data_IF_862197576018
#
_entry.id   IF_862197576018
#
_cell.length_a   1.000
_cell.length_b   1.000
_cell.length_c   1.000
_cell.angle_alpha   90.00
_cell.angle_beta   90.00
_cell.angle_gamma   90.00
#
_symmetry.space_group_name_H-M   'P 1'
#
loop_
_entity.id
_entity.type
_entity.pdbx_description
1 polymer ?
#
# COMPACT_ATOMS: atom_id res chain seq x y z
N UNK A 1 -18.73 -53.11 13.15
CA UNK A 1 -20.16 -53.72 13.86
C UNK A 1 -20.60 -51.91 13.50
N UNK A 2 -21.95 -51.95 12.24
CA UNK A 2 -22.42 -50.87 11.72
C UNK A 2 -23.59 -50.75 12.33
N UNK A 3 -23.64 -48.58 12.11
CA UNK A 3 -25.05 -48.82 12.71
C UNK A 3 -25.07 -47.39 11.21
N UNK A 4 -26.04 -47.90 10.43
CA UNK A 4 -27.13 -46.82 9.50
C UNK A 4 -27.78 -46.51 9.98
N UNK A 5 -27.87 -45.24 10.11
CA UNK A 5 -29.04 -44.58 10.44
C UNK A 5 -30.36 -44.38 9.09
N UNK A 6 -30.77 -44.58 8.86
CA UNK A 6 -31.59 -43.98 7.87
C UNK A 6 -32.74 -42.68 8.45
N UNK A 7 -32.65 -41.18 7.38
CA UNK A 7 -33.29 -40.17 7.93
C UNK A 7 -34.76 -40.45 6.43
N UNK A 8 -35.51 -40.97 6.89
CA UNK A 8 -37.02 -40.94 6.31
C UNK A 8 -37.19 -39.43 5.77
N UNK A 9 -37.13 -39.11 4.40
CA UNK A 9 -38.05 -37.89 4.33
C UNK A 9 -39.30 -38.14 3.91
N UNK A 10 -39.84 -37.40 4.68
CA UNK A 10 -41.81 -37.24 3.95
C UNK A 10 -41.78 -36.52 2.84
N UNK A 11 -42.27 -37.26 1.71
CA UNK A 11 -42.66 -36.85 0.33
C UNK A 11 -44.22 -36.85 0.83
N UNK A 12 -44.74 -34.95 0.98
CA UNK A 12 -45.92 -35.04 0.75
C UNK A 12 -46.35 -33.54 0.68
N UNK A 13 -46.50 -33.15 -0.60
CA UNK A 13 -47.43 -32.86 -1.42
C UNK A 13 -46.93 -32.71 -3.01
N UNK A 14 -47.73 -32.97 -3.67
CA UNK A 14 -47.89 -32.96 -5.56
C UNK A 14 -47.33 -31.32 -5.58
N UNK A 15 -46.59 -31.83 -6.52
CA UNK A 15 -46.13 -30.11 -7.47
C UNK A 15 -47.91 -30.16 -7.92
N UNK A 16 -47.31 -28.15 -8.06
CA UNK A 16 -48.74 -27.53 -9.12
C UNK A 16 -48.31 -27.99 -10.37
N UNK A 17 -49.71 -27.71 -11.09
CA UNK A 17 -49.42 -28.44 -12.56
C UNK A 17 -49.11 -27.02 -13.45
N UNK A 18 -47.98 -27.34 -13.72
CA UNK A 18 -47.12 -26.27 -15.10
C UNK A 18 -48.24 -25.72 -16.01
N UNK A 19 -48.28 -24.69 -16.67
CA UNK A 19 -48.94 -24.24 -17.74
C UNK A 19 -48.23 -25.11 -19.06
N UNK A 20 -48.99 -25.21 -19.95
CA UNK A 20 -48.61 -26.56 -21.37
C UNK A 20 -47.22 -25.83 -21.93
N UNK A 21 -47.13 -24.17 -21.88
CA UNK A 21 -45.27 -24.12 -22.24
C UNK A 21 -44.18 -24.22 -21.81
N UNK A 22 -44.21 -24.57 -20.62
CA UNK A 22 -43.17 -25.12 -19.40
C UNK A 22 -43.11 -26.77 -19.67
N UNK A 23 -44.05 -27.12 -20.23
CA UNK A 23 -43.60 -28.56 -20.11
C UNK A 23 -42.95 -28.80 -21.41
N UNK A 24 -42.42 -28.13 -22.63
CA UNK A 24 -41.85 -28.38 -23.82
C UNK A 24 -40.26 -27.92 -23.69
N UNK A 25 -40.26 -26.62 -22.42
CA UNK A 25 -39.20 -26.55 -22.14
C UNK A 25 -38.29 -27.66 -20.79
N UNK A 26 -38.66 -27.91 -20.18
CA UNK A 26 -38.70 -29.23 -19.24
C UNK A 26 -38.03 -30.49 -19.87
N UNK A 27 -38.79 -31.04 -21.02
CA UNK A 27 -38.30 -32.09 -22.08
C UNK A 27 -37.28 -31.76 -22.47
N UNK A 28 -37.14 -30.30 -23.05
CA UNK A 28 -35.99 -30.52 -23.91
C UNK A 28 -34.51 -30.47 -23.16
N UNK A 29 -34.61 -29.90 -21.80
CA UNK A 29 -33.22 -29.71 -20.38
C UNK A 29 -33.18 -31.11 -19.85
N UNK A 30 -34.22 -32.00 -19.99
CA UNK A 30 -34.11 -33.28 -19.34
C UNK A 30 -33.07 -34.24 -20.56
N UNK A 31 -33.59 -34.18 -22.24
CA UNK A 31 -32.36 -34.69 -23.23
C UNK A 31 -31.78 -33.85 -23.36
N UNK A 32 -31.02 -33.06 -22.81
CA UNK A 32 -29.92 -32.11 -23.10
C UNK A 32 -29.03 -32.42 -21.66
N UNK A 33 -29.41 -32.69 -20.65
CA UNK A 33 -29.03 -33.35 -18.96
C UNK A 33 -28.34 -34.62 -19.76
N UNK A 34 -29.38 -35.56 -20.23
CA UNK A 34 -28.84 -37.15 -20.38
C UNK A 34 -27.93 -37.06 -21.77
N UNK A 35 -27.85 -36.33 -22.90
CA UNK A 35 -26.56 -36.09 -23.98
C UNK A 35 -25.61 -35.62 -22.97
N UNK A 36 -25.56 -34.44 -22.43
CA UNK A 36 -24.20 -34.06 -20.80
C UNK A 36 -23.72 -35.19 -20.06
N UNK A 37 -24.50 -35.76 -19.21
CA UNK A 37 -24.20 -36.94 -18.85
C UNK A 37 -23.60 -38.05 -19.57
N UNK A 38 -24.07 -38.57 -20.76
CA UNK A 38 -23.46 -39.01 -21.61
C UNK A 38 -21.81 -38.73 -22.26
N UNK A 39 -21.72 -37.78 -22.37
CA UNK A 39 -20.40 -37.17 -23.13
C UNK A 39 -19.73 -37.23 -21.75
N UNK A 40 -20.15 -36.91 -20.96
CA UNK A 40 -18.89 -36.92 -19.15
C UNK A 40 -18.69 -38.81 -19.05
N UNK A 41 -19.67 -39.57 -19.64
CA UNK A 41 -19.43 -40.87 -19.27
C UNK A 41 -18.48 -41.07 -20.37
N UNK A 42 -18.53 -41.06 -21.40
CA UNK A 42 -17.73 -41.12 -22.70
C UNK A 42 -16.12 -40.30 -22.36
N UNK A 43 -15.87 -39.31 -22.24
CA UNK A 43 -15.03 -38.56 -21.78
C UNK A 43 -14.33 -39.21 -20.42
N UNK A 44 -14.90 -39.53 -19.46
CA UNK A 44 -14.63 -40.37 -18.75
C UNK A 44 -14.43 -42.01 -19.23
N UNK A 45 -14.56 -42.62 -20.18
CA UNK A 45 -13.80 -43.69 -20.23
C UNK A 45 -12.46 -43.38 -21.06
N UNK A 46 -12.63 -42.86 -21.84
CA UNK A 46 -11.41 -41.79 -23.00
C UNK A 46 -10.14 -41.10 -21.71
N UNK A 47 -10.22 -40.92 -20.86
CA UNK A 47 -9.57 -40.28 -19.56
C UNK A 47 -8.93 -41.53 -19.12
N UNK A 48 -9.63 -42.42 -18.66
CA UNK A 48 -9.41 -44.06 -18.57
C UNK A 48 -8.41 -45.02 -18.95
N UNK A 49 -9.13 -44.27 -20.63
CA UNK A 49 -7.68 -45.36 -21.85
C UNK A 49 -6.54 -44.82 -22.08
N UNK A 50 -6.49 -43.57 -21.47
CA UNK A 50 -5.54 -42.62 -21.67
C UNK A 50 -4.71 -42.98 -20.02
N UNK A 51 -5.53 -42.98 -19.20
CA UNK A 51 -4.69 -43.11 -17.54
C UNK A 51 -3.52 -43.84 -17.45
N UNK A 52 -3.24 -44.97 -18.34
CA UNK A 52 -2.28 -45.93 -18.37
C UNK A 52 -1.09 -45.24 -18.69
N UNK A 53 -0.76 -44.07 -19.60
CA UNK A 53 0.12 -43.70 -19.97
C UNK A 53 0.46 -42.27 -19.26
N UNK A 54 -0.48 -41.57 -17.73
CA UNK A 54 -0.03 -40.92 -16.92
C UNK A 54 0.73 -41.43 -15.75
N UNK A 55 1.31 -42.48 -15.83
CA UNK A 55 2.22 -42.89 -14.65
C UNK A 55 3.46 -43.19 -15.63
N UNK A 56 4.08 -42.48 -16.81
CA UNK A 56 5.38 -41.89 -17.24
C UNK A 56 5.62 -40.83 -16.19
N UNK A 57 7.13 -40.87 -15.47
CA UNK A 57 7.75 -40.32 -14.64
C UNK A 57 7.75 -38.80 -15.71
N UNK A 58 7.99 -38.66 -16.72
CA UNK A 58 7.64 -37.33 -17.42
C UNK A 58 6.52 -36.35 -17.08
N UNK A 59 5.33 -37.20 -17.07
CA UNK A 59 4.31 -36.53 -16.74
C UNK A 59 4.10 -36.65 -15.29
N UNK A 60 4.40 -36.84 -14.25
CA UNK A 60 4.16 -36.84 -13.34
C UNK A 60 5.72 -35.57 -12.41
N UNK A 61 6.46 -35.67 -13.15
CA UNK A 61 6.91 -34.21 -13.19
C UNK A 61 6.62 -32.98 -13.69
N UNK A 62 6.26 -33.13 -14.96
CA UNK A 62 5.33 -31.81 -16.03
C UNK A 62 3.81 -31.40 -14.88
N UNK A 63 2.99 -32.40 -14.32
CA UNK A 63 1.96 -32.35 -13.41
C UNK A 63 2.40 -31.43 -12.00
N UNK A 64 3.55 -31.83 -11.53
CA UNK A 64 4.45 -31.38 -10.45
C UNK A 64 4.62 -30.15 -10.54
N UNK A 65 5.66 -29.60 -11.96
CA UNK A 65 6.19 -28.75 -11.76
C UNK A 65 4.44 -27.16 -12.54
N UNK A 66 3.69 -28.11 -12.92
CA UNK A 66 2.20 -26.89 -12.84
C UNK A 66 1.65 -27.09 -11.92
N UNK A 67 1.83 -27.80 -10.64
CA UNK A 67 1.26 -27.30 -9.30
C UNK A 67 1.75 -26.44 -8.69
N UNK A 68 3.33 -26.70 -8.73
CA UNK A 68 3.98 -25.64 -8.42
C UNK A 68 4.04 -24.16 -8.91
N UNK A 69 3.99 -23.71 -9.92
CA UNK A 69 3.68 -22.86 -11.03
C UNK A 69 2.37 -22.21 -10.33
N UNK A 70 1.10 -23.14 -10.43
CA UNK A 70 -0.48 -22.77 -9.50
C UNK A 70 0.05 -22.07 -8.51
N UNK A 71 0.72 -22.61 -7.44
CA UNK A 71 1.02 -22.66 -6.15
C UNK A 71 1.57 -20.99 -6.06
N UNK A 72 2.97 -20.91 -6.78
CA UNK A 72 4.01 -20.44 -7.03
C UNK A 72 3.17 -18.51 -7.10
N UNK A 73 1.96 -18.44 -8.54
CA UNK A 73 0.80 -17.40 -8.78
C UNK A 73 0.23 -17.20 -7.47
N UNK A 74 -0.07 -18.09 -7.08
CA UNK A 74 -1.44 -17.88 -5.69
C UNK A 74 -0.42 -17.15 -4.43
N UNK A 75 0.69 -17.58 -4.30
CA UNK A 75 1.78 -16.80 -3.33
C UNK A 75 1.96 -15.40 -3.76
N UNK A 76 2.25 -15.12 -4.97
CA UNK A 76 1.83 -13.79 -5.53
C UNK A 76 0.92 -12.48 -5.54
N UNK A 77 -0.23 -13.11 -5.89
CA UNK A 77 -1.65 -12.70 -5.59
C UNK A 77 -1.80 -12.73 -4.12
N UNK A 78 -1.49 -13.11 -2.90
CA UNK A 78 -1.70 -13.39 -1.80
C UNK A 78 -0.40 -12.25 -1.01
N UNK A 79 0.47 -12.00 -1.94
CA UNK A 79 1.81 -11.04 -1.47
C UNK A 79 0.83 -9.74 -1.90
N UNK A 80 0.44 -9.44 -2.75
CA UNK A 80 0.12 -8.54 -3.67
C UNK A 80 -1.11 -8.14 -2.31
N UNK A 81 -2.01 -8.74 -1.56
CA UNK A 81 -3.17 -8.53 -1.09
C UNK A 81 -2.41 -8.30 0.68
N UNK A 82 -1.28 -9.23 1.16
CA UNK A 82 -1.24 -9.50 2.38
C UNK A 82 0.33 -10.15 2.02
N UNK A 83 1.22 -8.86 2.20
CA UNK A 83 2.93 -9.23 2.24
C UNK A 83 3.51 -9.94 2.61
N UNK A 84 3.16 -10.13 3.88
CA UNK A 84 4.10 -10.98 5.00
C UNK A 84 3.21 -12.25 4.91
N UNK A 85 2.41 -12.14 5.08
CA UNK A 85 1.04 -13.79 4.67
C UNK A 85 1.44 -14.08 3.29
N UNK A 86 1.92 -13.65 2.23
CA UNK A 86 2.56 -14.06 0.70
C UNK A 86 3.65 -14.78 0.90
N UNK A 87 4.63 -14.00 1.29
CA UNK A 87 5.85 -14.69 1.71
C UNK A 87 5.94 -15.96 2.58
N UNK A 88 5.22 -15.83 3.63
CA UNK A 88 4.63 -17.16 4.94
C UNK A 88 4.08 -18.23 3.53
N UNK A 89 3.39 -17.98 3.28
CA UNK A 89 2.65 -18.89 1.90
C UNK A 89 3.84 -19.17 0.80
N UNK A 90 4.56 -19.00 0.40
CA UNK A 90 5.95 -19.26 -0.62
C UNK A 90 6.80 -20.15 -0.22
N UNK A 91 6.91 -19.69 1.44
CA UNK A 91 8.07 -20.71 2.37
C UNK A 91 7.45 -21.82 2.58
N UNK A 92 6.62 -22.02 3.54
CA UNK A 92 5.23 -22.92 3.66
C UNK A 92 5.25 -23.73 2.59
N UNK A 93 5.64 -23.65 1.41
CA UNK A 93 5.18 -24.83 0.03
C UNK A 93 6.44 -24.97 -0.44
N UNK A 94 7.70 -24.32 0.39
CA UNK A 94 8.83 -24.73 -0.90
C UNK A 94 9.27 -23.89 -1.95
N UNK A 95 8.91 -22.51 -2.18
CA UNK A 95 8.88 -21.96 -3.54
C UNK A 95 9.59 -20.75 -3.28
N UNK A 96 9.85 -20.21 -1.89
CA UNK A 96 10.73 -19.36 -1.65
C UNK A 96 11.50 -20.02 -0.30
N UNK A 97 12.69 -19.11 -0.14
CA UNK A 97 13.63 -19.61 1.19
C UNK A 97 13.58 -18.65 2.37
N UNK A 98 12.78 -18.90 3.65
CA UNK A 98 12.98 -17.75 4.42
C UNK A 98 14.28 -17.18 4.83
N UNK A 99 15.16 -16.18 3.87
CA UNK A 99 16.48 -15.89 3.84
C UNK A 99 16.25 -14.76 3.19
N UNK A 100 16.96 -13.72 3.60
CA UNK A 100 16.76 -12.14 3.48
C UNK A 100 17.21 -12.08 2.08
N UNK A 101 17.93 -12.61 1.25
CA UNK A 101 18.30 -12.40 0.26
C UNK A 101 17.73 -13.29 -1.27
N UNK A 102 16.95 -14.12 -0.50
CA UNK A 102 16.21 -15.25 -1.21
C UNK A 102 14.79 -14.52 -1.33
N UNK A 103 14.43 -13.58 -0.51
CA UNK A 103 13.33 -12.64 -0.77
C UNK A 103 13.50 -11.18 -1.04
N UNK A 104 14.87 -10.87 -1.06
CA UNK A 104 14.64 -9.62 -1.44
C UNK A 104 15.52 -9.71 -3.20
N UNK A 105 15.49 -11.03 -3.93
CA UNK A 105 15.26 -11.43 -4.75
C UNK A 105 14.38 -11.84 -5.59
N UNK A 106 13.16 -12.26 -4.96
CA UNK A 106 12.20 -12.40 -5.27
C UNK A 106 10.95 -11.10 -5.06
N UNK A 107 11.47 -10.28 -4.78
CA UNK A 107 11.10 -8.64 -4.40
C UNK A 107 11.64 -8.01 -5.64
N UNK A 108 12.64 -7.72 -6.51
CA UNK A 108 13.39 -7.74 -7.52
C UNK A 108 13.25 -8.27 -8.81
N UNK A 109 13.51 -9.29 -8.52
CA UNK A 109 12.87 -10.09 -10.10
C UNK A 109 11.41 -10.15 -10.66
N UNK A 110 10.93 -10.47 -9.47
CA UNK A 110 9.46 -11.08 -9.79
C UNK A 110 8.13 -10.16 -10.30
N UNK A 111 8.11 -10.26 -11.54
CA UNK A 111 6.82 -9.19 -12.21
C UNK A 111 5.57 -9.50 -12.34
N UNK A 112 4.82 -8.61 -11.71
CA UNK A 112 3.48 -8.69 -11.28
C UNK A 112 3.45 -8.62 -9.28
N UNK A 113 4.31 -8.23 -9.06
CA UNK A 113 4.39 -7.92 -7.47
C UNK A 113 3.82 -6.08 -7.48
N UNK A 114 2.88 -6.33 -6.90
CA UNK A 114 2.34 -4.78 -6.48
C UNK A 114 3.03 -4.08 -6.03
N UNK A 115 3.72 -2.78 -6.34
CA UNK A 115 4.80 -1.89 -5.92
C UNK A 115 4.06 -1.31 -4.60
N UNK A 116 3.03 -1.31 -4.50
CA UNK A 116 2.94 -0.76 -2.72
C UNK A 116 3.49 -1.66 -1.62
N UNK A 117 2.44 -2.99 -2.03
CA UNK A 117 3.47 -4.07 -1.35
C UNK A 117 4.30 -4.27 -1.00
N UNK A 118 5.39 -4.43 -2.02
CA UNK A 118 7.09 -4.35 -1.93
C UNK A 118 7.19 -3.03 -0.77
N UNK A 119 7.10 -1.59 -1.18
CA UNK A 119 7.23 -1.08 -0.46
C UNK A 119 6.94 -0.94 1.35
N UNK A 120 5.88 -1.37 1.39
CA UNK A 120 5.43 -1.88 2.76
C UNK A 120 5.79 -2.79 3.37
N UNK A 121 6.57 -3.93 2.61
CA UNK A 121 6.96 -5.35 3.72
C UNK A 121 8.41 -4.83 3.32
N UNK A 122 9.37 -4.14 2.51
CA UNK A 122 10.53 -3.63 2.81
C UNK A 122 10.20 -2.24 3.89
N UNK A 123 9.66 -1.53 4.41
CA UNK A 123 9.53 -0.56 5.46
C UNK A 123 9.19 -0.96 7.22
N UNK A 124 8.94 -2.80 7.01
CA UNK A 124 8.95 -2.79 8.62
C UNK A 124 10.30 -2.76 9.20
N UNK A 125 9.87 -2.97 10.46
CA UNK A 125 11.09 -2.76 11.54
C UNK A 125 11.24 -4.09 11.72
N UNK A 126 10.80 -5.30 11.62
CA UNK A 126 11.45 -6.75 12.09
C UNK A 126 12.76 -6.69 11.22
N UNK A 127 13.74 -7.69 12.04
CA UNK A 127 15.00 -7.73 11.93
C UNK A 127 14.84 -8.62 10.30
N UNK A 128 13.89 -9.52 10.07
CA UNK A 128 14.23 -10.17 8.74
C UNK A 128 13.82 -8.95 7.66
N UNK A 129 13.11 -8.10 8.03
CA UNK A 129 12.56 -7.10 6.86
C UNK A 129 13.62 -6.13 7.10
N UNK A 130 14.67 -5.65 7.59
CA UNK A 130 15.89 -4.96 7.81
C UNK A 130 16.99 -5.04 7.13
N UNK A 131 17.25 -7.07 7.00
CA UNK A 131 18.16 -7.48 6.76
C UNK A 131 17.66 -8.04 4.80
N UNK A 132 16.22 -7.98 4.43
CA UNK A 132 15.42 -7.82 3.06
C UNK A 132 15.79 -6.49 2.52
N UNK A 133 15.58 -5.75 3.05
CA UNK A 133 15.72 -4.55 2.51
C UNK A 133 17.32 -3.54 2.43
N UNK A 134 18.37 -4.28 3.38
CA UNK A 134 19.76 -4.24 2.86
C UNK A 134 20.10 -5.04 1.90
N UNK A 135 19.67 -6.03 1.59
CA UNK A 135 19.46 -7.08 0.21
C UNK A 135 19.22 -6.64 -0.67
N UNK A 136 18.16 -6.20 -0.74
CA UNK A 136 17.31 -5.51 -1.98
C UNK A 136 17.86 -4.29 -2.28
N UNK A 137 18.39 -3.51 -1.93
CA UNK A 137 19.02 -2.37 -2.27
C UNK A 137 20.42 -2.51 -2.59
N UNK A 138 20.83 -3.69 -2.11
CA UNK A 138 22.53 -4.21 -2.64
C UNK A 138 21.95 -4.57 -4.07
N UNK A 139 21.21 -5.23 -4.33
CA UNK A 139 20.64 -6.04 -5.73
C UNK A 139 20.84 -4.66 -6.75
N UNK A 140 20.82 -3.01 -6.20
CA UNK A 140 20.87 -2.28 -7.48
C UNK A 140 22.22 -1.97 -7.49
N UNK A 141 22.86 -1.46 -8.83
CA UNK A 141 24.04 -1.35 -9.06
C UNK A 141 23.80 0.56 -9.55
N UNK A 142 24.74 1.28 -8.47
CA UNK A 142 24.67 2.69 -8.82
C UNK A 142 25.75 3.27 -9.47
N UNK A 143 26.31 2.30 -9.72
CA UNK A 143 28.38 2.79 -10.03
C UNK A 143 27.40 3.81 -10.94
N UNK A 144 29.03 5.04 -11.70
CA UNK A 144 29.19 5.74 -12.30
C UNK A 144 27.28 6.63 -12.26
N UNK A 145 26.78 6.26 -11.63
CA UNK A 145 25.03 6.92 -11.67
C UNK A 145 25.23 8.36 -10.98
N UNK A 146 24.76 9.57 -11.85
CA UNK A 146 23.91 10.68 -10.44
C UNK A 146 23.33 10.18 -9.59
N UNK A 147 23.43 10.82 -8.69
CA UNK A 147 22.22 11.04 -7.55
C UNK A 147 20.59 11.05 -8.39
N UNK A 148 20.24 11.96 -9.12
CA UNK A 148 18.84 11.63 -9.45
C UNK A 148 18.40 10.41 -10.10
N UNK A 149 19.52 9.79 -11.29
CA UNK A 149 19.86 8.48 -12.21
C UNK A 149 19.08 7.83 -10.65
N UNK A 150 20.22 7.30 -10.30
CA UNK A 150 20.18 6.47 -9.26
C UNK A 150 18.49 6.16 -8.27
N UNK A 151 18.65 7.59 -7.95
CA UNK A 151 17.13 7.45 -7.21
C UNK A 151 15.86 7.23 -7.87
N UNK A 152 15.72 7.47 -9.30
CA UNK A 152 14.93 7.22 -10.71
C UNK A 152 14.73 5.71 -10.45
N UNK A 153 16.05 5.09 -10.68
CA UNK A 153 16.45 3.27 -10.84
C UNK A 153 15.86 3.12 -9.28
N UNK A 154 16.02 3.62 -7.79
CA UNK A 154 15.67 3.08 -6.99
C UNK A 154 13.99 3.23 -7.03
N UNK A 155 13.28 4.15 -7.32
CA UNK A 155 12.38 4.96 -6.44
C UNK A 155 11.42 3.86 -7.66
N UNK A 156 11.85 3.08 -8.93
CA UNK A 156 11.06 2.67 -10.06
C UNK A 156 10.71 1.13 -9.68
N UNK A 157 11.54 0.64 -8.58
CA UNK A 157 11.03 -0.66 -7.97
C UNK A 157 10.19 -0.94 -7.02
N UNK A 158 9.35 -0.06 -6.45
CA UNK A 158 8.93 -0.28 -5.73
C UNK A 158 7.69 1.50 -5.30
N UNK A 159 6.55 1.55 -4.73
CA UNK A 159 6.35 2.42 -3.84
C UNK A 159 6.53 3.15 -2.97
N UNK A 160 7.03 4.24 -2.10
CA UNK A 160 7.36 4.91 -1.15
C UNK A 160 6.11 4.19 -0.02
N UNK A 161 6.55 3.81 0.86
CA UNK A 161 5.07 3.38 2.11
C UNK A 161 4.60 5.32 2.48
N UNK A 162 3.23 5.32 3.07
CA UNK A 162 3.29 6.87 3.67
C UNK A 162 4.19 6.98 5.08
N UNK A 163 4.69 6.60 5.50
CA UNK A 163 4.97 6.53 7.25
C UNK A 163 6.21 7.02 6.82
N UNK A 164 6.62 7.95 7.70
CA UNK A 164 8.17 9.40 7.73
C UNK A 164 9.03 7.73 8.34
N UNK A 165 8.91 7.22 8.82
CA UNK A 165 10.17 6.20 9.22
C UNK A 165 10.00 4.96 8.72
N UNK A 166 9.19 4.77 8.04
CA UNK A 166 9.48 3.46 6.72
C UNK A 166 10.50 3.94 5.80
N UNK A 167 9.93 5.43 5.16
CA UNK A 167 11.25 5.67 4.51
C UNK A 167 12.22 6.63 4.82
N UNK A 168 12.34 7.19 6.06
CA UNK A 168 13.64 6.96 6.59
C UNK A 168 14.94 5.78 6.41
N UNK A 169 14.35 4.56 6.72
CA UNK A 169 14.91 3.54 6.61
C UNK A 169 15.30 3.17 5.46
N UNK A 170 14.73 3.24 4.63
CA UNK A 170 14.48 2.65 2.79
C UNK A 170 15.43 4.04 2.83
N UNK A 171 15.50 5.39 2.60
CA UNK A 171 16.36 6.30 2.50
C UNK A 171 17.79 6.45 2.67
N UNK A 172 17.74 5.55 4.24
CA UNK A 172 19.08 5.69 4.57
C UNK A 172 20.03 4.27 3.99
N UNK A 173 19.51 2.98 3.80
CA UNK A 173 19.76 2.12 2.76
C UNK A 173 20.20 2.53 1.49
N UNK A 174 19.22 3.38 1.03
CA UNK A 174 19.99 3.76 -0.60
C UNK A 174 21.08 4.88 -0.72
N UNK A 175 20.76 5.66 0.17
CA UNK A 175 22.30 6.85 0.79
C UNK A 175 23.49 5.39 0.85
N UNK A 176 23.21 4.85 1.96
CA UNK A 176 24.28 3.59 2.54
C UNK A 176 24.94 3.08 0.85
N UNK A 177 24.15 2.31 0.19
CA UNK A 177 24.63 1.81 -1.44
C UNK A 177 25.43 3.13 -2.19
N UNK A 178 24.61 4.23 -1.93
CA UNK A 178 24.51 4.88 -3.63
C UNK A 178 26.24 4.98 -3.15
N UNK A 179 26.56 5.51 -1.76
CA UNK A 179 27.78 5.78 -1.45
C UNK A 179 29.44 4.93 -1.55
N UNK A 180 28.60 3.94 -1.36
CA UNK A 180 29.61 2.46 -1.78
C UNK A 180 29.57 2.16 -3.08
N UNK A 181 28.85 2.65 -3.90
CA UNK A 181 29.07 2.43 -5.37
C UNK A 181 29.57 3.87 -6.09
N UNK A 182 30.08 4.88 -5.10
CA UNK A 182 30.71 6.16 -6.01
C UNK A 182 31.35 6.60 -4.74
N UNK A 183 32.33 5.72 -4.17
CA UNK A 183 33.35 6.60 -3.60
C UNK A 183 33.83 7.79 -4.03
N UNK A 184 33.62 8.99 -2.62
CA UNK A 184 34.58 10.38 -2.54
C UNK A 184 33.23 11.12 -3.70
N UNK A 185 32.49 10.66 -3.81
CA UNK A 185 31.52 12.02 -4.22
C UNK A 185 30.40 13.04 -2.99
N UNK A 186 30.47 11.93 -1.62
CA UNK A 186 30.06 12.82 -0.62
C UNK A 186 31.30 12.45 0.37
N UNK A 187 31.37 13.44 1.33
CA UNK A 187 32.03 13.33 2.48
C UNK A 187 31.61 12.25 3.45
N UNK A 188 30.29 12.17 3.58
CA UNK A 188 29.49 11.09 4.38
C UNK A 188 28.45 10.60 3.82
N UNK A 189 27.55 9.68 4.08
CA UNK A 189 26.25 9.09 4.00
C UNK A 189 25.21 9.54 4.03
N UNK A 190 25.22 11.02 5.36
CA UNK A 190 24.40 11.66 5.78
C UNK A 190 24.02 12.79 4.49
N UNK A 191 25.33 13.35 3.97
CA UNK A 191 24.80 14.26 2.93
C UNK A 191 24.08 13.91 2.19
N UNK A 192 24.47 12.32 1.47
CA UNK A 192 24.11 11.61 0.39
C UNK A 192 22.24 11.47 0.87
N UNK A 193 22.11 11.24 2.13
CA UNK A 193 20.63 11.22 2.33
C UNK A 193 19.75 12.57 2.71
N UNK A 194 20.78 13.79 3.05
CA UNK A 194 19.98 15.06 2.75
C UNK A 194 19.72 15.19 2.04
N UNK A 195 20.32 14.99 0.65
CA UNK A 195 19.92 15.86 -0.39
C UNK A 195 19.38 15.09 -1.34
N UNK A 196 18.88 13.63 -0.71
CA UNK A 196 18.18 12.47 -1.44
C UNK A 196 16.60 13.28 -1.33
N UNK A 197 16.29 13.78 -0.02
CA UNK A 197 15.36 14.17 0.02
C UNK A 197 15.19 15.34 -0.04
N UNK A 198 16.17 16.50 -0.23
CA UNK A 198 15.68 17.97 -0.36
C UNK A 198 15.75 17.62 -2.31
N UNK A 199 16.10 16.59 -3.08
CA UNK A 199 15.21 16.19 -4.38
C UNK A 199 14.27 15.53 -4.70
N UNK A 200 13.53 14.43 -3.27
CA UNK A 200 12.30 14.16 -3.58
C UNK A 200 11.13 15.64 -3.57
N UNK A 201 11.57 16.03 -2.73
CA UNK A 201 10.78 17.27 -2.05
C UNK A 201 10.86 18.58 -3.08
N UNK A 202 12.06 18.41 -4.11
CA UNK A 202 12.45 19.33 -4.89
C UNK A 202 11.09 18.94 -6.20
N UNK A 203 11.41 17.99 -6.28
CA UNK A 203 10.07 17.09 -7.29
C UNK A 203 9.07 17.31 -7.25
N UNK A 204 8.50 16.87 -6.13
CA UNK A 204 7.05 17.60 -5.21
C UNK A 204 6.78 18.81 -5.74
N UNK A 205 7.50 20.03 -5.60
CA UNK A 205 7.56 21.61 -5.55
C UNK A 205 7.49 21.89 -6.80
N UNK A 206 8.11 21.19 -7.56
CA UNK A 206 8.28 21.63 -9.36
C UNK A 206 7.17 20.84 -10.15
N UNK A 207 6.41 19.57 -9.63
CA UNK A 207 5.52 19.23 -10.55
C UNK A 207 3.99 18.96 -10.34
N UNK A 208 4.19 19.43 -8.90
CA UNK A 208 2.48 19.66 -8.29
C UNK A 208 2.06 20.65 -8.58
N UNK A 209 0.89 20.88 -9.12
CA UNK A 209 0.19 22.09 -9.62
C UNK A 209 0.03 22.94 -8.51
N UNK A 210 -0.69 22.12 -7.22
CA UNK A 210 -1.48 22.76 -6.34
C UNK A 210 -0.29 23.81 -5.62
N UNK A 211 0.97 23.77 -6.06
CA UNK A 211 2.51 24.38 -5.77
C UNK A 211 2.49 26.29 -5.81
N UNK A 212 1.92 26.90 -5.87
CA UNK A 212 1.95 28.41 -6.28
C UNK A 212 3.65 28.71 -6.35
N UNK A 213 4.45 28.39 -5.19
CA UNK A 213 5.41 28.90 -5.22
C UNK A 213 6.71 28.28 -5.31
N UNK A 214 6.61 27.74 -6.49
CA UNK A 214 7.62 26.90 -6.86
C UNK A 214 9.64 27.55 -6.74
N UNK A 215 10.04 26.40 -5.65
CA UNK A 215 11.63 26.89 -5.75
C UNK A 215 12.38 27.19 -6.62
N UNK A 216 12.86 28.65 -6.74
CA UNK A 216 14.05 28.51 -7.27
C UNK A 216 15.39 27.78 -7.52
N UNK A 217 16.49 28.01 -7.97
CA UNK A 217 17.59 27.09 -8.26
C UNK A 217 18.19 27.59 -7.19
N UNK A 218 18.47 29.37 -6.96
CA UNK A 218 19.09 29.81 -5.73
C UNK A 218 18.83 29.17 -4.55
N UNK A 219 17.15 29.27 -4.55
CA UNK A 219 16.80 28.69 -3.44
C UNK A 219 16.93 27.16 -3.00
N UNK A 220 17.00 26.37 -4.17
CA UNK A 220 17.29 24.97 -3.41
C UNK A 220 18.64 24.50 -3.54
N UNK A 221 19.74 25.73 -4.00
CA UNK A 221 20.62 25.79 -3.29
C UNK A 221 21.48 26.22 -2.20
N UNK A 222 20.61 27.27 -1.58
CA UNK A 222 20.96 28.05 -0.15
C UNK A 222 19.93 26.81 0.45
N UNK A 223 18.73 26.31 0.56
CA UNK A 223 18.25 25.16 1.39
C UNK A 223 19.59 23.98 1.56
N UNK A 224 20.58 23.68 0.86
CA UNK A 224 21.31 23.04 0.87
C UNK A 224 22.84 23.15 1.54
N UNK A 225 22.88 24.31 1.92
CA UNK A 225 23.99 25.09 2.75
C UNK A 225 24.65 24.04 4.04
N UNK A 226 25.93 23.71 4.29
CA UNK A 226 26.43 23.06 4.97
C UNK A 226 26.35 21.99 5.23
N UNK A 227 25.86 21.13 4.30
CA UNK A 227 24.91 19.42 4.40
C UNK A 227 26.80 18.40 4.03
N UNK A 228 27.42 18.94 3.49
CA UNK A 228 28.54 18.33 3.24
C UNK A 228 29.55 18.51 4.58
N UNK A 229 29.31 17.80 5.69
CA UNK A 229 29.80 18.07 6.76
C UNK A 229 30.24 19.75 7.20
N UNK A 230 29.55 20.53 7.21
CA UNK A 230 29.87 21.82 7.60
C UNK A 230 30.11 22.56 6.22
N UNK A 231 30.33 22.13 5.26
CA UNK A 231 31.18 22.47 3.69
C UNK A 231 29.76 22.55 3.11
N UNK A 232 29.65 23.38 1.57
CA UNK A 232 28.67 23.69 0.75
C UNK A 232 28.85 22.67 -0.34
N UNK A 233 28.09 21.79 -0.86
CA UNK A 233 28.34 21.15 -2.10
C UNK A 233 28.59 22.05 -3.37
N UNK A 234 29.27 21.66 -4.56
CA UNK A 234 29.28 22.45 -5.84
C UNK A 234 27.93 22.89 -6.52
N UNK A 235 27.91 24.34 -6.79
CA UNK A 235 27.45 24.92 -7.10
C UNK A 235 26.67 24.13 -8.59
N UNK A 236 27.80 23.63 -9.20
CA UNK A 236 27.26 23.25 -10.42
C UNK A 236 26.86 21.87 -10.41
N UNK A 237 27.27 21.09 -8.97
CA UNK A 237 26.43 20.02 -8.73
C UNK A 237 25.12 19.87 -8.60
N UNK A 238 24.53 20.72 -7.67
CA UNK A 238 23.53 21.31 -7.42
C UNK A 238 22.25 22.10 -8.36
N UNK A 239 22.99 22.51 -9.43
CA UNK A 239 22.73 23.39 -10.72
C UNK A 239 22.06 21.99 -11.84
N UNK A 240 22.99 20.93 -11.72
CA UNK A 240 22.88 19.51 -12.28
C UNK A 240 21.90 19.01 -12.01
N UNK A 241 21.94 18.96 -10.86
CA UNK A 241 20.40 18.34 -10.17
C UNK A 241 19.51 18.42 -10.22
N UNK A 242 19.30 19.95 -9.98
CA UNK A 242 17.97 20.73 -10.20
C UNK A 242 17.41 20.85 -11.39
N UNK A 243 18.20 20.78 -12.48
CA UNK A 243 17.88 21.15 -14.29
C UNK A 243 17.54 19.42 -14.35
N UNK A 244 17.92 18.47 -13.91
CA UNK A 244 17.47 17.36 -14.04
C UNK A 244 15.84 17.33 -13.41
N UNK A 245 15.76 17.30 -12.55
CA UNK A 245 14.56 17.26 -11.63
C UNK A 245 13.89 18.22 -12.95
N UNK A 246 13.85 19.22 -13.12
CA UNK A 246 13.14 19.97 -13.19
C UNK A 246 12.51 19.96 -14.81
N UNK A 247 13.51 19.29 -15.82
CA UNK A 247 13.23 19.10 -17.02
C UNK A 247 12.42 17.54 -17.15
N UNK A 248 12.72 16.46 -15.88
CA UNK A 248 11.73 15.50 -16.13
C UNK A 248 11.44 15.06 -14.77
N UNK A 249 10.53 14.56 -13.94
CA UNK A 249 9.90 14.67 -12.66
C UNK A 249 9.86 12.70 -12.71
N UNK A 250 9.97 12.69 -11.15
CA UNK A 250 10.08 11.33 -10.79
C UNK A 250 8.71 10.48 -11.64
N UNK A 251 8.70 9.51 -11.93
CA UNK A 251 7.74 8.52 -12.22
C UNK A 251 7.28 7.87 -11.42
N UNK A 252 6.41 7.54 -10.90
CA UNK A 252 5.64 6.87 -9.67
C UNK A 252 5.36 5.62 -11.02
N UNK A 253 5.78 4.58 -10.36
CA UNK A 253 5.20 3.07 -10.80
C UNK A 253 3.67 2.98 -10.38
N UNK A 254 3.12 2.91 -12.02
CA UNK A 254 1.83 2.87 -11.66
C UNK A 254 1.45 1.34 -10.93
N UNK A 255 0.81 1.17 -10.33
CA UNK A 255 0.07 -0.23 -9.74
C UNK A 255 -1.25 -0.77 -10.73
N UNK A 256 -0.49 -2.20 -11.34
CA UNK A 256 -1.30 -2.56 -12.68
C UNK A 256 -2.72 -2.76 -12.05
N UNK A 257 -2.63 -2.91 -11.02
CA UNK A 257 -4.29 -2.91 -10.40
C UNK A 257 -4.59 -1.83 -9.47
N UNK A 258 -5.68 -0.62 -10.56
CA UNK A 258 -5.72 0.80 -10.29
C UNK A 258 -7.09 0.33 -9.02
N UNK A 259 -6.60 -0.42 -8.11
CA UNK A 259 -7.27 -0.88 -6.91
C UNK A 259 -7.39 0.22 -6.02
N UNK A 260 -7.97 1.01 -5.66
CA UNK A 260 -8.55 1.27 -4.49
C UNK A 260 -8.71 0.45 -3.25
N UNK A 261 -9.41 -0.97 -3.68
CA UNK A 261 -9.38 -1.89 -2.64
C UNK A 261 -8.03 -2.44 -2.06
N UNK A 262 -6.84 -2.15 -2.75
CA UNK A 262 -6.12 -2.80 -2.12
C UNK A 262 -5.45 -1.84 -0.82
N UNK A 263 -5.72 -0.99 -1.02
CA UNK A 263 -5.65 0.53 0.23
C UNK A 263 -6.21 0.22 1.17
N UNK A 264 -7.37 -0.33 1.16
CA UNK A 264 -8.52 -0.70 1.42
C UNK A 264 -8.27 -2.42 2.79
N UNK A 265 -7.46 -2.75 1.99
CA UNK A 265 -7.79 -4.36 2.21
C UNK A 265 -7.80 -5.00 3.26
N UNK A 266 -6.47 -4.30 4.11
CA UNK A 266 -6.56 -4.81 5.62
C UNK A 266 -6.40 -3.36 6.18
N UNK A 267 -7.74 -2.40 6.47
CA UNK A 267 -7.20 -1.21 7.82
C UNK A 267 -6.79 -1.23 9.02
N UNK A 268 -6.39 -0.85 9.83
CA UNK A 268 -5.93 -0.54 10.94
C UNK A 268 -7.52 -0.37 12.21
N UNK A 269 -8.81 -0.03 11.37
CA UNK A 269 -9.97 0.10 11.56
C UNK A 269 -10.81 0.62 10.81
N UNK A 270 -12.33 0.15 10.60
CA UNK A 270 -12.77 0.31 9.89
C UNK A 270 -14.26 0.54 10.71
N UNK A 271 -15.22 1.52 10.36
CA UNK A 271 -16.54 1.13 10.73
C UNK A 271 -17.51 2.65 10.67
N UNK A 272 -18.93 2.36 11.13
CA UNK A 272 -19.69 3.42 10.70
C UNK A 272 -19.42 4.53 12.34
N UNK A 273 -19.46 5.73 11.51
CA UNK A 273 -19.38 7.17 12.34
C UNK A 273 -20.71 8.26 11.87
N UNK A 274 -20.94 8.97 12.84
CA UNK A 274 -21.82 9.98 12.61
C UNK A 274 -20.83 11.38 12.18
N UNK A 275 -20.41 12.00 11.40
CA UNK A 275 -19.81 12.93 11.05
C UNK A 275 -20.79 14.39 10.61
N UNK A 276 -19.73 15.58 11.32
CA UNK A 276 -20.34 16.69 11.60
C UNK A 276 -19.93 17.28 10.30
N UNK A 277 -21.13 18.20 9.79
CA UNK A 277 -20.31 18.66 8.05
C UNK A 277 -19.85 20.49 8.47
N UNK A 278 -19.00 20.86 7.82
CA UNK A 278 -18.95 22.07 8.12
C UNK A 278 -19.15 23.34 7.61
N UNK A 279 -19.64 23.22 6.71
CA UNK A 279 -20.56 24.46 6.51
C UNK A 279 -21.72 24.21 6.96
N UNK A 280 -22.80 23.21 6.75
CA UNK A 280 -24.04 22.67 7.40
C UNK A 280 -23.49 22.33 7.99
N UNK A 281 -23.88 22.53 9.44
CA UNK A 281 -23.48 21.75 11.02
C UNK A 281 -24.90 20.73 11.04
N UNK A 282 -24.62 19.69 10.25
CA UNK A 282 -25.50 18.56 10.32
C UNK A 282 -24.88 16.93 10.60
N UNK A 283 -25.38 16.07 11.38
CA UNK A 283 -24.67 15.17 11.64
C UNK A 283 -24.72 13.85 10.34
N UNK A 284 -23.94 13.26 9.55
CA UNK A 284 -24.06 12.53 7.96
C UNK A 284 -23.78 11.41 8.80
N UNK A 285 -24.32 9.84 8.85
CA UNK A 285 -23.35 8.72 8.99
C UNK A 285 -22.37 8.48 7.92
N UNK A 286 -21.72 8.00 8.30
CA UNK A 286 -20.20 7.99 6.79
C UNK A 286 -19.78 6.27 7.44
N UNK A 287 -19.05 5.76 6.83
CA UNK A 287 -18.17 4.79 6.51
C UNK A 287 -16.72 5.07 6.74
N UNK A 288 -16.35 5.06 7.55
CA UNK A 288 -14.87 5.52 7.92
C UNK A 288 -14.08 4.51 7.44
N UNK A 289 -12.71 4.19 6.99
CA UNK A 289 -11.45 3.41 6.85
C UNK A 289 -10.47 4.24 7.26
N UNK A 290 -9.49 3.49 8.53
CA UNK A 290 -8.03 4.55 8.65
C UNK A 290 -7.14 3.11 8.23
N UNK A 291 -6.46 3.65 7.54
CA UNK A 291 -5.50 2.82 7.14
C UNK A 291 -3.91 3.87 6.61
N UNK A 292 -2.81 3.73 6.26
CA UNK A 292 -1.69 4.21 6.03
C UNK A 292 -1.69 6.19 6.34
N UNK A 293 -1.88 6.20 8.45
CA UNK A 293 -2.35 7.50 8.84
C UNK A 293 -3.28 8.56 8.36
N UNK A 294 -4.31 8.08 7.30
CA UNK A 294 -5.14 8.52 6.52
C UNK A 294 -6.76 8.13 6.97
N UNK A 295 -7.50 8.75 7.36
CA UNK A 295 -8.70 8.58 7.63
C UNK A 295 -9.72 8.97 6.48
N UNK A 296 -9.88 7.67 5.69
CA UNK A 296 -11.02 7.72 4.79
C UNK A 296 -12.48 7.99 4.99
N UNK A 297 -13.06 8.47 4.61
CA UNK A 297 -14.86 8.10 4.63
C UNK A 297 -15.50 7.91 3.22
N UNK A 298 -16.87 7.89 3.67
CA UNK A 298 -17.53 6.73 1.98
C UNK A 298 -19.28 7.19 2.71
N UNK A 299 -19.65 7.30 1.69
CA UNK A 299 -21.41 7.37 2.52
C UNK A 299 -21.65 6.04 1.88
N UNK A 300 -21.07 5.12 1.28
CA UNK A 300 -21.69 3.81 1.67
C UNK A 300 -20.72 2.79 1.63
N UNK A 301 -20.60 1.51 2.53
CA UNK A 301 -19.86 0.07 2.26
C UNK A 301 -18.85 -0.05 0.91
N UNK A 302 -20.02 0.13 -0.32
CA UNK A 302 -19.93 -0.03 -1.20
C UNK A 302 -19.19 0.53 -2.43
N UNK A 303 -19.31 2.09 -1.78
CA UNK A 303 -18.26 3.23 -2.84
C UNK A 303 -17.24 2.59 -2.87
N UNK A 304 -16.68 2.97 -4.07
CA UNK A 304 -15.20 2.66 -4.45
C UNK A 304 -14.17 3.95 -4.56
N UNK A 305 -14.66 5.23 -4.24
CA UNK A 305 -14.11 6.08 -4.08
C UNK A 305 -14.54 7.05 -2.52
N UNK A 306 -13.48 7.42 -2.04
CA UNK A 306 -14.33 8.23 -0.39
C UNK A 306 -14.42 9.31 -1.13
N UNK A 307 -15.69 9.83 -0.41
CA UNK A 307 -15.57 11.46 -0.15
C UNK A 307 -14.75 12.20 0.03
N UNK A 308 -14.12 11.71 1.44
CA UNK A 308 -12.80 12.90 1.84
C UNK A 308 -11.84 11.82 2.08
N UNK A 309 -10.82 12.57 2.13
CA UNK A 309 -9.72 11.67 3.33
C UNK A 309 -9.02 13.12 4.49
N UNK A 310 -8.54 12.59 5.36
CA UNK A 310 -8.43 13.19 6.68
C UNK A 310 -6.85 12.87 6.71
N UNK A 311 -5.35 13.54 6.43
CA UNK A 311 -4.64 12.42 6.62
C UNK A 311 -4.28 13.00 7.87
N UNK A 312 -3.42 12.19 9.07
CA UNK A 312 -3.43 12.59 10.46
C UNK A 312 -2.11 12.83 10.72
N UNK A 313 -1.12 13.21 10.16
CA UNK A 313 -0.08 13.69 10.69
C UNK A 313 -0.31 15.74 11.17
N UNK A 314 0.36 15.40 12.02
CA UNK A 314 -0.01 16.42 13.15
C UNK A 314 -1.23 16.73 13.52
N UNK A 315 -2.00 15.61 13.67
CA UNK A 315 -3.06 15.99 14.13
C UNK A 315 -2.90 15.19 15.65
N UNK A 316 -4.29 15.76 16.42
CA UNK A 316 -4.21 14.89 17.96
C UNK A 316 -5.89 14.57 18.27
N UNK A 317 -5.98 13.60 18.91
CA UNK A 317 -7.51 13.11 19.03
C UNK A 317 -8.10 14.13 20.80
N UNK A 318 -8.93 13.26 20.57
CA UNK A 318 -9.60 13.57 22.26
C UNK A 318 -11.24 13.30 22.15
N UNK A 319 -11.40 13.04 23.26
CA UNK A 319 -12.61 12.66 23.88
C UNK A 319 -13.20 14.44 23.83
N UNK A 320 -14.59 14.24 23.43
CA UNK A 320 -15.30 15.88 23.54
C UNK A 320 -16.66 15.02 23.86
N UNK A 321 -16.86 16.00 24.64
CA UNK A 321 -18.32 16.24 25.28
C UNK A 321 -19.75 17.23 24.34
N UNK A 322 -20.42 16.73 23.64
CA UNK A 322 -21.01 17.62 22.61
C UNK A 322 -22.61 17.08 23.30
N UNK A 323 -23.20 18.80 23.42
CA UNK A 323 -24.74 18.18 23.87
C UNK A 323 -25.55 17.79 22.46
N UNK A 324 -25.43 17.75 21.16
CA UNK A 324 -26.04 17.34 20.23
C UNK A 324 -26.22 15.63 20.19
N UNK A 325 -24.92 15.25 20.20
CA UNK A 325 -24.69 13.47 20.15
C UNK A 325 -23.55 13.10 21.49
N UNK A 326 -24.25 11.84 21.75
CA UNK A 326 -23.09 11.10 23.09
C UNK A 326 -21.63 9.94 22.42
N UNK A 327 -20.92 10.02 22.90
CA UNK A 327 -19.78 9.79 22.49
C UNK A 327 -18.86 9.99 21.15
N UNK A 328 -19.14 11.40 21.72
CA UNK A 328 -18.35 12.30 20.28
C UNK A 328 -16.51 12.04 20.36
N UNK A 329 -16.04 12.67 19.52
CA UNK A 329 -14.44 12.81 19.57
C UNK A 329 -14.38 13.80 18.60
N UNK A 330 -13.18 14.24 19.08
CA UNK A 330 -12.07 15.53 17.74
C UNK A 330 -11.29 15.22 17.33
N UNK A 331 -11.01 15.40 16.03
CA UNK A 331 -9.67 15.05 15.28
C UNK A 331 -9.29 16.65 15.63
N UNK A 332 -8.42 17.46 15.84
CA UNK A 332 -7.65 18.64 15.69
C UNK A 332 -6.43 18.80 14.99
N UNK A 333 -6.01 19.88 14.84
CA UNK A 333 -4.32 20.39 15.04
C UNK A 333 -4.19 21.21 15.97
N UNK A 334 -3.32 21.16 17.29
CA UNK A 334 -2.97 21.46 18.14
C UNK A 334 -2.30 22.92 18.03
N UNK A 335 -1.75 23.40 16.81
CA UNK A 335 -1.08 24.67 16.83
C UNK A 335 -2.89 25.56 16.11
N UNK A 336 -3.90 24.77 15.74
CA UNK A 336 -4.85 25.63 15.76
C UNK A 336 -5.24 26.00 13.85
N UNK A 337 -4.34 25.25 13.74
CA UNK A 337 -4.24 24.93 11.89
C UNK A 337 -5.31 24.82 11.29
N UNK A 338 -5.61 24.57 10.01
CA UNK A 338 -6.75 23.57 9.31
C UNK A 338 -5.91 22.69 8.99
N UNK A 339 -7.37 21.82 9.06
CA UNK A 339 -6.65 20.35 8.92
C UNK A 339 -6.67 20.20 7.09
N UNK A 340 -5.14 19.66 6.47
CA UNK A 340 -5.28 19.51 5.39
C UNK A 340 -5.92 18.06 4.79
N UNK A 341 -7.21 18.66 4.49
CA UNK A 341 -8.41 17.26 4.19
C UNK A 341 -8.11 17.68 2.65
N UNK A 342 -8.62 16.60 1.97
CA UNK A 342 -9.37 16.60 0.58
C UNK A 342 -10.61 16.21 0.74
N UNK A 343 -11.93 16.45 -0.17
CA UNK A 343 -13.00 16.04 -0.05
C UNK A 343 -13.51 16.07 -2.03
N UNK A 344 -14.20 15.00 -2.49
CA UNK A 344 -14.62 14.89 -3.65
C UNK A 344 -16.09 16.15 -3.91
N UNK A 345 -16.38 16.37 -4.22
CA UNK A 345 -17.19 17.24 -5.18
C UNK A 345 -17.99 16.95 -6.18
N UNK A 346 -19.29 17.26 -6.58
CA UNK A 346 -20.06 16.69 -7.37
C UNK A 346 -19.33 16.79 -8.32
N UNK A 347 -19.61 15.73 -9.23
CA UNK A 347 -18.72 15.91 -10.46
C UNK A 347 -17.27 15.40 -10.79
N UNK A 348 -16.30 14.64 -9.68
CA UNK A 348 -15.31 13.87 -9.06
C UNK A 348 -13.95 14.79 -8.70
N UNK A 349 -14.30 16.04 -8.63
CA UNK A 349 -13.65 17.48 -8.62
C UNK A 349 -12.81 16.91 -7.28
N UNK A 350 -11.80 17.22 -6.71
CA UNK A 350 -11.08 17.27 -5.52
C UNK A 350 -10.94 18.17 -4.97
N UNK A 351 -11.14 19.27 -3.63
CA UNK A 351 -11.31 20.30 -3.20
C UNK A 351 -10.67 20.26 -2.15
N UNK A 352 -9.81 20.94 -1.46
CA UNK A 352 -9.31 20.95 -0.30
C UNK A 352 -10.47 21.51 1.23
N UNK A 353 -10.52 20.38 1.86
CA UNK A 353 -10.84 20.60 3.43
C UNK A 353 -11.03 21.80 3.97
N UNK A 354 -12.11 22.29 4.35
CA UNK A 354 -12.00 24.02 5.21
C UNK A 354 -12.44 24.01 6.79
N UNK A 355 -12.10 22.50 7.37
CA UNK A 355 -12.41 22.46 8.60
C UNK A 355 -11.14 22.54 9.32
N UNK A 356 -11.11 23.32 10.79
CA UNK A 356 -10.40 23.44 12.24
C UNK A 356 -10.29 22.03 12.27
N UNK A 357 -11.31 21.18 12.67
CA UNK A 357 -11.85 19.86 13.57
C UNK A 357 -12.50 19.05 12.66
N UNK A 358 -12.68 17.71 13.02
CA UNK A 358 -13.37 16.93 12.58
C UNK A 358 -14.27 16.61 14.00
N UNK A 359 -15.92 16.64 14.11
CA UNK A 359 -16.43 16.28 15.35
C UNK A 359 -16.78 14.57 14.88
N UNK A 360 -16.58 13.63 15.24
CA UNK A 360 -17.17 12.20 14.69
C UNK A 360 -17.90 12.07 16.07
N UNK A 361 -18.63 11.46 16.15
CA UNK A 361 -19.57 10.08 17.33
C UNK A 361 -19.90 9.21 16.99
N UNK A 362 -19.76 7.87 17.82
CA UNK A 362 -19.40 6.49 17.86
C UNK A 362 -20.82 5.90 18.33
N UNK A 363 -21.45 5.09 18.11
CA UNK A 363 -22.30 4.23 18.45
C UNK A 363 -22.28 3.93 20.01
N UNK A 364 -21.01 3.64 20.59
CA UNK A 364 -20.56 3.74 22.34
C UNK A 364 -19.61 3.99 22.83
N UNK A 365 -19.51 4.43 23.75
CA UNK A 365 -18.57 4.39 24.75
C UNK A 365 -16.76 3.55 24.09
N UNK A 366 -17.19 2.55 24.05
CA UNK A 366 -16.33 1.60 24.06
C UNK A 366 -15.67 1.72 22.42
N UNK A 367 -17.18 2.02 21.48
CA UNK A 367 -16.21 2.19 20.06
C UNK A 367 -15.89 3.53 20.10
N UNK A 368 -16.25 4.64 20.75
CA UNK A 368 -15.54 5.74 20.39
C UNK A 368 -14.16 5.81 21.28
N UNK A 369 -13.57 4.93 22.18
CA UNK A 369 -12.36 4.33 22.91
C UNK A 369 -11.71 3.89 21.94
N UNK A 370 -11.85 2.93 21.61
CA UNK A 370 -11.24 1.91 20.24
C UNK A 370 -10.96 2.85 19.17
N UNK A 371 -11.84 3.95 18.42
CA UNK A 371 -11.95 4.84 17.51
C UNK A 371 -10.12 5.49 17.68
N UNK A 372 -10.50 6.01 19.10
CA UNK A 372 -9.01 6.78 20.08
C UNK A 372 -7.89 6.15 19.70
N UNK A 373 -7.80 5.21 20.33
CA UNK A 373 -6.66 4.35 20.32
C UNK A 373 -6.49 4.03 19.16
N UNK A 374 -6.90 3.75 17.88
CA UNK A 374 -6.34 3.24 16.27
C UNK A 374 -5.76 4.10 16.12
N UNK A 375 -6.65 5.77 16.09
CA UNK A 375 -6.36 6.87 15.74
C UNK A 375 -4.69 6.96 16.05
N UNK A 376 -4.83 7.18 17.76
CA UNK A 376 -3.65 7.82 18.26
C UNK A 376 -2.70 6.50 17.58
N UNK A 377 -2.28 5.74 17.63
CA UNK A 377 -1.62 4.67 16.87
C UNK A 377 -1.13 5.33 15.82
N UNK A 378 -2.16 5.87 14.79
CA UNK A 378 -2.12 6.09 13.37
C UNK A 378 -1.22 7.50 13.08
N UNK A 379 -1.48 8.11 14.30
CA UNK A 379 -0.83 9.11 14.29
C UNK A 379 0.75 9.21 14.49
N UNK A 380 1.35 9.52 13.53
CA UNK A 380 2.79 10.01 12.85
C UNK A 380 3.14 10.81 14.08
N UNK A 381 3.88 11.04 14.94
CA UNK A 381 4.65 12.06 16.11
C UNK A 381 5.64 12.51 15.98
N UNK A 382 6.29 12.56 14.73
CA UNK A 382 6.94 12.83 14.57
C UNK A 382 7.44 13.00 12.49
N UNK A 383 6.90 14.27 12.07
CA UNK A 383 6.77 14.53 10.71
C UNK A 383 8.48 14.47 10.51
N UNK A 384 8.03 13.67 8.91
CA UNK A 384 9.31 13.52 7.77
C UNK A 384 10.67 14.66 8.17
N UNK A 385 9.81 15.75 7.68
CA UNK A 385 10.63 17.25 7.68
C UNK A 385 11.52 17.21 9.11
N UNK A 386 11.01 16.68 10.28
CA UNK A 386 11.71 17.05 11.64
C UNK A 386 12.63 16.32 11.68
N UNK A 387 12.48 14.70 11.10
CA UNK A 387 14.00 13.65 11.16
C UNK A 387 14.76 14.29 10.44
N UNK A 388 14.58 14.99 9.05
CA UNK A 388 15.19 15.57 8.39
C UNK A 388 16.23 16.68 8.66
N UNK A 389 15.42 17.96 9.64
CA UNK A 389 15.94 18.86 10.01
C UNK A 389 16.92 18.91 11.08
N UNK A 390 16.47 17.23 12.15
CA UNK A 390 17.33 17.00 13.27
C UNK A 390 18.53 16.62 12.87
N UNK A 391 18.74 15.49 11.47
CA UNK A 391 19.97 15.06 11.25
C UNK A 391 21.02 16.05 10.46
N UNK A 392 20.25 17.14 9.29
CA UNK A 392 20.91 18.33 9.17
C UNK A 392 22.09 19.07 10.28
N UNK A 393 21.39 19.17 11.46
CA UNK A 393 21.58 20.02 12.89
C UNK A 393 22.60 19.13 13.02
N UNK A 394 22.72 18.36 13.26
CA UNK A 394 23.42 17.28 13.88
C UNK A 394 24.63 17.15 13.19
N UNK A 395 24.86 17.45 11.57
CA UNK A 395 26.01 17.41 11.07
C UNK A 395 26.60 18.64 11.24
N UNK A 396 25.73 19.51 11.07
CA UNK A 396 26.27 20.92 11.18
C UNK A 396 26.81 21.39 12.70
N UNK A 397 26.37 21.03 13.33
CA UNK A 397 26.85 21.14 15.10
C UNK A 397 28.32 20.13 15.19
N UNK A 398 28.36 18.86 14.59
CA UNK A 398 29.70 18.09 14.63
C UNK A 398 30.51 18.63 13.82
N UNK A 399 30.32 19.32 12.59
CA UNK A 399 31.41 20.07 12.19
C UNK A 399 31.86 21.29 12.48
N UNK A 400 31.10 21.79 13.50
CA UNK A 400 31.48 23.38 14.20
C UNK A 400 31.98 22.84 15.61
N UNK A 401 32.30 21.60 15.90
CA UNK A 401 32.88 20.95 17.05
C UNK A 401 34.67 20.46 16.97
#
# INVERSE_FOLDING_TARGET
>A
MAICRKDSFLWGKAPPKLPPGEKRQGGTIKIHKFELLDDIQKLRLEINHVMPDIHSPELKEHNKNIMRNRRFLRGKKKFNMDPKGGVHYLVEHDLLEWRAESVAEFLYKEEGLNKTAIGNFLGEREEMHLQTLKAFVGLHEFSDLNLVQALRQFLWSFRLPGEAQKIDRMMEAFATRYCNCNPGVFQSTDTCYILSFAIIMLNTSLHNPNVKDKPSLQRFVSMNRGINNGEDLPTELLTKLYASIRSEPFKIPEDDGNDLTLTFFNPDREGWLLKMGGRVKTWKRRWFILTDSCLYYFEYTTDKDPIGIIPLENLCVRKLQDTSKPYCLELYNPKGQKIKACKTENKGRVVQGKHQSYKLSAASAEERDDWIDAIRASITKDPFYDLVSLRKRKIISNASS
#
